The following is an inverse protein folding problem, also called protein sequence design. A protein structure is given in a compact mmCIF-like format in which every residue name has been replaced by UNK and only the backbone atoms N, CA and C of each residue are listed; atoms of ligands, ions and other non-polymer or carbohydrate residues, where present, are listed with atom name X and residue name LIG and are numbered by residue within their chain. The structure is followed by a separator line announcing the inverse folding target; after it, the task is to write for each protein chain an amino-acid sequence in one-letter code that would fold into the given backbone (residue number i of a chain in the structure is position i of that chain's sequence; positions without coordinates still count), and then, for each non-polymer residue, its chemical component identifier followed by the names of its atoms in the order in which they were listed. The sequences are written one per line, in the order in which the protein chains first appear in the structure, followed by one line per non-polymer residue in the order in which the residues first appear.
data_IF_914024182748
#
_entry.id   IF_914024182748
#
_cell.length_a   1.000
_cell.length_b   1.000
_cell.length_c   1.000
_cell.angle_alpha   90.00
_cell.angle_beta   90.00
_cell.angle_gamma   90.00
#
_symmetry.space_group_name_H-M   'P 1'
#
loop_
_entity.id
_entity.type
_entity.pdbx_description
1 polymer ?
#
# COMPACT_ATOMS: atom_id res chain seq x y z
N UNK A 1 -2.89 38.56 30.92
CA UNK A 1 -2.23 38.69 32.11
C UNK A 1 -1.15 39.78 32.19
N UNK A 2 -1.40 40.52 31.37
CA UNK A 2 -0.40 41.89 31.08
C UNK A 2 -0.91 42.46 32.34
N UNK A 3 -2.46 42.79 31.93
CA UNK A 3 -2.84 44.15 32.66
C UNK A 3 -2.69 44.66 34.31
N UNK A 4 -3.07 43.08 35.40
CA UNK A 4 -2.45 43.18 36.93
C UNK A 4 -1.28 43.25 37.27
N UNK A 5 -0.36 42.95 35.81
CA UNK A 5 1.33 43.03 36.31
C UNK A 5 1.73 44.98 36.72
N UNK A 6 0.62 45.52 35.31
CA UNK A 6 0.93 46.57 35.37
C UNK A 6 0.15 47.39 36.58
N UNK A 7 -0.87 47.27 36.64
CA UNK A 7 -1.61 47.43 38.10
C UNK A 7 -0.87 47.35 39.03
N UNK A 8 -0.19 46.51 39.18
CA UNK A 8 0.29 45.75 40.71
C UNK A 8 1.65 46.91 40.82
N UNK A 9 2.85 47.14 40.02
CA UNK A 9 3.63 48.03 39.84
C UNK A 9 3.49 50.01 39.72
N UNK A 10 2.51 50.13 39.40
CA UNK A 10 1.50 50.98 39.68
C UNK A 10 0.99 51.27 41.11
N UNK A 11 -0.07 50.21 41.50
CA UNK A 11 -0.06 50.83 43.09
C UNK A 11 0.74 50.70 44.19
N UNK A 12 1.77 49.40 44.10
CA UNK A 12 3.22 49.59 44.42
C UNK A 12 4.11 51.13 44.18
N UNK A 13 3.92 51.91 42.94
CA UNK A 13 4.78 52.87 43.08
C UNK A 13 3.98 54.05 43.58
N UNK A 14 2.56 53.90 43.79
CA UNK A 14 1.60 54.91 44.28
C UNK A 14 1.59 54.45 46.04
N UNK A 15 2.08 53.44 46.23
CA UNK A 15 2.40 52.74 47.76
C UNK A 15 3.44 53.61 48.30
N UNK A 16 4.45 53.18 47.53
CA UNK A 16 5.75 53.86 47.93
C UNK A 16 5.65 55.27 47.87
N UNK A 17 5.14 55.85 46.94
CA UNK A 17 5.29 57.44 46.90
C UNK A 17 4.60 57.74 47.67
N UNK A 18 3.03 57.52 48.66
CA UNK A 18 2.64 58.02 49.61
C UNK A 18 3.52 57.24 50.93
N UNK A 19 4.49 56.52 50.95
CA UNK A 19 4.61 56.22 52.40
C UNK A 19 6.06 57.39 52.39
N UNK A 20 6.96 58.09 50.88
CA UNK A 20 7.73 58.42 50.70
C UNK A 20 7.25 60.16 51.43
N UNK A 21 6.05 60.36 50.78
CA UNK A 21 5.41 61.77 50.84
C UNK A 21 5.17 62.10 52.23
N UNK A 22 4.58 60.56 52.78
CA UNK A 22 4.16 60.90 54.19
C UNK A 22 5.51 60.95 55.25
N UNK A 23 6.60 60.27 54.90
CA UNK A 23 7.48 60.75 55.67
C UNK A 23 8.73 61.79 55.67
N UNK A 24 8.66 62.05 54.30
CA UNK A 24 9.57 63.53 54.48
C UNK A 24 9.07 64.57 54.29
N UNK A 25 7.96 64.80 55.08
CA UNK A 25 7.28 66.21 55.80
C UNK A 25 7.72 65.83 57.45
N UNK A 26 7.37 64.55 58.34
CA UNK A 26 8.08 64.22 59.03
C UNK A 26 10.03 64.41 59.47
N UNK A 27 10.20 64.56 58.39
CA UNK A 27 11.96 65.01 58.57
C UNK A 27 12.08 66.43 58.59
N UNK A 28 11.18 67.44 57.72
CA UNK A 28 11.17 68.67 57.48
C UNK A 28 11.01 69.52 58.51
N UNK A 29 10.16 68.96 59.16
CA UNK A 29 9.46 69.86 60.50
C UNK A 29 10.21 70.19 61.64
N UNK A 30 11.38 70.72 61.65
CA UNK A 30 11.93 71.57 63.05
C UNK A 30 10.78 72.39 63.50
N UNK A 31 10.49 71.95 64.56
CA UNK A 31 9.88 72.76 65.74
C UNK A 31 8.99 71.96 66.68
N UNK A 32 9.25 71.23 67.80
CA UNK A 32 8.32 71.10 68.49
C UNK A 32 8.93 70.01 69.06
N UNK A 33 9.95 70.23 70.22
CA UNK A 33 10.77 69.18 71.57
C UNK A 33 9.58 68.12 72.62
N UNK A 34 8.77 67.61 71.28
CA UNK A 34 7.92 65.88 72.76
C UNK A 34 7.89 64.93 71.67
N UNK A 35 8.49 64.34 72.35
CA UNK A 35 8.60 62.73 71.69
C UNK A 35 9.36 62.36 70.39
N UNK A 36 10.57 62.22 70.30
CA UNK A 36 11.35 61.41 69.17
C UNK A 36 10.91 60.03 68.98
N UNK A 37 11.11 59.41 70.78
CA UNK A 37 10.69 57.93 70.81
C UNK A 37 9.16 57.52 69.97
N UNK A 38 8.29 58.39 70.02
CA UNK A 38 6.74 58.23 69.12
C UNK A 38 7.06 58.74 67.35
N UNK A 39 8.09 59.15 67.11
CA UNK A 39 8.25 59.01 65.67
C UNK A 39 8.98 58.24 65.10
N UNK A 40 9.99 57.86 65.89
CA UNK A 40 10.91 56.25 65.44
C UNK A 40 9.85 55.21 65.14
N UNK A 41 8.98 54.87 66.35
CA UNK A 41 7.94 53.92 66.34
C UNK A 41 6.95 54.11 65.26
N UNK A 42 6.18 55.67 65.14
CA UNK A 42 5.50 55.16 63.81
C UNK A 42 5.81 55.11 62.62
N UNK A 43 7.38 55.84 61.93
CA UNK A 43 8.07 55.22 60.97
C UNK A 43 7.97 53.65 60.95
N UNK A 44 8.68 52.65 61.86
CA UNK A 44 8.64 51.31 62.17
C UNK A 44 7.50 51.00 61.85
N UNK A 45 6.36 51.60 62.63
CA UNK A 45 5.10 50.89 62.38
C UNK A 45 4.24 50.84 61.02
N UNK A 46 5.14 51.83 60.45
CA UNK A 46 4.28 52.66 59.00
C UNK A 46 5.36 51.55 57.94
N UNK A 47 6.66 51.49 57.88
CA UNK A 47 7.32 50.42 57.74
C UNK A 47 6.88 48.99 57.39
N UNK A 48 6.33 48.63 58.80
CA UNK A 48 6.04 47.02 58.76
C UNK A 48 5.16 46.87 58.05
N UNK A 49 3.96 48.08 57.99
CA UNK A 49 2.59 47.95 57.42
C UNK A 49 2.89 47.91 55.77
N UNK A 50 4.20 48.95 55.34
CA UNK A 50 4.26 48.90 53.92
C UNK A 50 4.85 46.71 53.81
N UNK A 51 5.56 46.89 54.76
CA UNK A 51 6.47 45.46 54.03
C UNK A 51 5.70 44.52 54.08
N UNK A 52 3.85 44.24 54.91
CA UNK A 52 3.05 43.17 55.53
C UNK A 52 2.39 43.15 54.28
N UNK A 53 1.88 44.68 53.23
CA UNK A 53 1.07 44.78 52.01
C UNK A 53 1.99 44.16 50.92
N UNK A 54 3.27 44.43 50.98
CA UNK A 54 4.53 43.92 49.90
C UNK A 54 4.05 42.56 50.18
N UNK A 55 4.93 42.01 50.64
CA UNK A 55 4.97 40.20 51.38
C UNK A 55 3.36 39.97 51.17
N UNK A 56 2.38 40.44 51.57
CA UNK A 56 0.88 39.88 51.16
C UNK A 56 0.52 39.54 49.67
N UNK A 57 0.92 40.80 48.50
CA UNK A 57 0.50 40.91 47.40
C UNK A 57 1.76 40.35 46.75
N UNK A 58 3.21 39.97 47.01
CA UNK A 58 4.02 39.36 45.81
C UNK A 58 4.19 37.70 46.06
N UNK A 59 3.84 37.24 47.62
CA UNK A 59 3.88 35.82 47.49
C UNK A 59 2.83 34.96 46.88
N UNK A 60 1.77 35.09 46.25
CA UNK A 60 0.56 34.79 45.52
C UNK A 60 2.10 34.67 44.08
N UNK A 61 2.35 36.10 43.61
CA UNK A 61 2.63 35.80 42.03
C UNK A 61 3.85 35.23 41.49
N UNK A 62 5.09 35.25 43.28
CA UNK A 62 6.02 34.64 43.29
C UNK A 62 5.68 32.86 43.30
N UNK A 63 5.18 32.62 44.25
CA UNK A 63 4.78 31.02 44.35
C UNK A 63 3.83 30.66 42.53
N UNK A 64 2.89 31.22 42.26
CA UNK A 64 2.49 30.35 41.09
C UNK A 64 3.95 31.32 39.77
N UNK A 65 4.49 31.45 39.90
CA UNK A 65 5.46 31.96 38.70
C UNK A 65 6.13 30.65 39.32
N UNK A 66 6.46 30.42 40.24
CA UNK A 66 7.69 28.97 40.45
C UNK A 66 6.84 27.82 40.64
N UNK A 67 5.69 27.32 40.53
CA UNK A 67 4.82 26.45 40.51
C UNK A 67 4.40 25.99 38.97
N UNK A 68 4.52 27.43 38.23
CA UNK A 68 4.41 27.35 36.68
C UNK A 68 5.59 26.55 36.00
N UNK A 69 6.86 27.14 36.51
CA UNK A 69 7.86 26.37 36.41
C UNK A 69 8.29 25.60 35.94
N UNK A 70 8.32 24.92 37.32
CA UNK A 70 8.10 23.44 37.98
C UNK A 70 6.85 22.54 37.08
N UNK A 71 5.77 22.75 36.44
CA UNK A 71 4.97 21.96 36.44
C UNK A 71 5.42 22.32 34.91
N UNK A 72 5.89 23.43 34.10
CA UNK A 72 6.69 23.13 32.96
C UNK A 72 7.80 21.80 32.96
N UNK A 73 8.37 22.32 33.73
CA UNK A 73 10.02 21.38 33.50
C UNK A 73 9.51 19.52 34.03
N UNK A 74 8.67 19.92 34.75
CA UNK A 74 7.89 18.36 34.96
C UNK A 74 7.68 17.78 33.82
N UNK A 75 6.51 18.74 32.97
CA UNK A 75 5.70 18.06 32.04
C UNK A 75 7.04 18.28 31.00
N UNK A 76 7.88 18.73 30.96
CA UNK A 76 9.12 18.26 29.61
C UNK A 76 9.44 17.42 29.56
N UNK A 77 9.84 16.82 31.11
CA UNK A 77 10.61 15.67 31.30
C UNK A 77 9.39 14.59 31.50
N UNK A 78 8.50 14.63 31.26
CA UNK A 78 7.10 13.57 31.22
C UNK A 78 7.30 13.37 29.63
N UNK A 79 7.29 14.46 29.29
CA UNK A 79 7.30 14.16 27.24
C UNK A 79 8.31 13.40 26.67
N UNK A 80 9.51 14.30 27.86
CA UNK A 80 10.61 13.36 26.66
C UNK A 80 10.98 12.13 27.34
N UNK A 81 10.72 11.57 28.52
CA UNK A 81 10.19 10.13 29.05
C UNK A 81 9.65 9.28 27.99
N UNK A 82 8.30 9.68 27.51
CA UNK A 82 7.04 8.99 26.88
C UNK A 82 7.69 8.82 25.61
N UNK A 83 8.25 9.99 24.87
CA UNK A 83 9.43 9.91 23.55
C UNK A 83 10.06 8.96 23.75
N UNK A 84 11.20 8.85 24.52
CA UNK A 84 12.17 7.87 24.50
C UNK A 84 11.85 6.68 24.65
N UNK A 85 10.91 6.41 25.23
CA UNK A 85 10.36 4.90 25.81
C UNK A 85 9.39 4.25 24.33
N UNK A 86 8.40 5.40 23.80
CA UNK A 86 8.38 4.77 22.09
C UNK A 86 9.16 4.72 21.09
N UNK A 87 10.06 5.53 21.25
CA UNK A 87 11.49 5.60 20.50
C UNK A 87 12.11 4.00 20.53
N UNK A 88 12.16 3.90 22.09
CA UNK A 88 12.48 2.32 22.39
C UNK A 88 12.20 1.28 21.95
N UNK A 89 10.59 1.27 22.13
CA UNK A 89 9.42 0.20 21.54
C UNK A 89 9.67 0.27 20.12
N UNK A 90 9.58 1.66 19.57
CA UNK A 90 9.13 1.39 18.00
C UNK A 90 11.46 0.82 17.31
N UNK A 91 12.13 1.16 18.03
CA UNK A 91 13.17 0.04 17.37
C UNK A 91 13.52 -1.07 17.67
N UNK A 92 12.64 -1.36 18.84
CA UNK A 92 12.61 -2.89 19.22
C UNK A 92 11.69 -4.13 18.24
N UNK A 93 10.76 -3.85 17.77
CA UNK A 93 9.69 -4.12 17.33
C UNK A 93 10.58 -3.99 15.76
N UNK A 94 11.25 -2.77 14.80
CA UNK A 94 11.91 -2.61 13.90
C UNK A 94 12.91 -3.89 13.94
N UNK A 95 13.59 -3.56 15.23
CA UNK A 95 14.36 -4.67 14.95
C UNK A 95 14.06 -6.21 15.00
N UNK A 96 13.05 -6.55 15.57
CA UNK A 96 12.59 -8.05 15.82
C UNK A 96 12.22 -8.01 14.27
N UNK A 97 11.23 -7.36 13.55
CA UNK A 97 10.76 -7.34 12.35
C UNK A 97 12.30 -7.71 11.38
N UNK A 98 13.38 -7.03 11.43
CA UNK A 98 15.01 -7.17 10.91
C UNK A 98 14.59 -8.88 11.15
N UNK A 99 15.18 -9.25 11.72
CA UNK A 99 15.60 -10.39 12.52
C UNK A 99 14.81 -11.30 11.97
N UNK A 100 13.48 -10.90 11.70
CA UNK A 100 12.58 -12.52 11.13
C UNK A 100 12.91 -11.99 9.47
N UNK A 101 12.98 -11.23 8.77
CA UNK A 101 12.77 -10.80 7.72
C UNK A 101 14.03 -11.86 6.64
N UNK A 102 15.16 -12.40 7.39
CA UNK A 102 15.83 -13.74 6.55
C UNK A 102 15.02 -14.84 6.62
N UNK A 103 14.38 -14.82 7.64
CA UNK A 103 13.49 -16.20 8.26
C UNK A 103 12.09 -15.99 6.71
N UNK A 104 11.94 -15.07 6.68
CA UNK A 104 10.30 -14.96 5.79
C UNK A 104 10.95 -15.03 4.47
N UNK A 105 12.31 -14.68 4.36
CA UNK A 105 12.28 -14.60 2.43
C UNK A 105 12.93 -15.94 2.41
N UNK A 106 13.88 -16.81 3.57
CA UNK A 106 14.03 -17.93 3.17
C UNK A 106 12.64 -18.50 3.19
N UNK A 107 11.47 -18.82 3.85
CA UNK A 107 10.00 -19.37 3.90
C UNK A 107 9.65 -19.09 2.18
N UNK A 108 9.87 -17.57 1.78
CA UNK A 108 9.03 -17.29 0.37
C UNK A 108 10.12 -18.13 -0.35
N UNK A 109 11.48 -18.14 -0.86
CA UNK A 109 11.90 -18.66 -1.42
C UNK A 109 12.23 -20.34 -1.42
N UNK A 110 11.60 -21.20 -0.24
CA UNK A 110 11.48 -22.40 -0.48
C UNK A 110 10.26 -22.58 -1.26
N UNK A 111 9.22 -22.16 -0.92
CA UNK A 111 7.66 -22.34 -1.50
C UNK A 111 7.79 -21.76 -2.79
N UNK A 112 8.37 -20.93 -3.23
CA UNK A 112 8.61 -20.32 -4.57
C UNK A 112 9.11 -21.71 -5.63
N UNK A 113 10.35 -22.25 -5.18
CA UNK A 113 11.12 -23.06 -5.24
C UNK A 113 9.95 -24.56 -5.89
N UNK A 114 9.18 -24.91 -4.49
CA UNK A 114 8.00 -26.16 -4.82
C UNK A 114 7.11 -25.99 -5.39
N UNK A 115 6.81 -24.70 -5.62
CA UNK A 115 5.38 -23.82 -6.51
C UNK A 115 6.19 -24.14 -8.20
N UNK A 116 7.16 -23.96 -8.03
CA UNK A 116 8.16 -23.77 -9.60
C UNK A 116 8.19 -25.05 -10.10
N UNK A 117 8.72 -26.26 -8.98
CA UNK A 117 8.71 -27.58 -9.60
C UNK A 117 7.71 -27.94 -9.51
N UNK A 118 6.57 -27.86 -9.11
CA UNK A 118 4.92 -28.80 -9.06
C UNK A 118 4.53 -28.30 -10.77
N UNK A 119 4.87 -26.77 -10.82
CA UNK A 119 4.30 -26.10 -12.85
C UNK A 119 5.26 -26.91 -13.60
N UNK A 120 6.44 -26.89 -13.32
CA UNK A 120 7.49 -27.58 -14.23
C UNK A 120 6.72 -28.78 -14.43
N UNK A 121 6.55 -29.57 -13.53
CA UNK A 121 6.02 -31.45 -13.51
C UNK A 121 4.88 -30.99 -14.58
N UNK A 122 3.67 -29.92 -13.93
CA UNK A 122 3.06 -30.05 -14.53
C UNK A 122 2.44 -29.44 -16.11
N UNK A 123 3.57 -28.34 -16.43
CA UNK A 123 3.66 -28.50 -17.86
C UNK A 123 3.99 -29.38 -18.71
N UNK A 124 4.98 -29.87 -18.03
CA UNK A 124 5.60 -31.23 -18.84
C UNK A 124 4.78 -32.36 -19.65
N UNK A 125 3.63 -32.72 -17.83
CA UNK A 125 2.30 -33.87 -18.56
C UNK A 125 1.83 -33.08 -19.43
N UNK A 126 1.08 -31.74 -19.63
CA UNK A 126 0.60 -31.15 -20.56
C UNK A 126 1.23 -31.19 -21.78
N UNK A 127 2.31 -30.96 -22.06
CA UNK A 127 3.42 -30.74 -23.02
C UNK A 127 3.36 -32.39 -23.91
N UNK A 128 3.47 -33.09 -23.38
CA UNK A 128 3.73 -34.18 -23.67
C UNK A 128 2.25 -35.36 -23.77
N UNK A 129 1.57 -34.86 -23.47
CA UNK A 129 -0.19 -34.80 -23.45
C UNK A 129 -0.65 -34.42 -24.99
N UNK A 130 -0.11 -33.30 -25.32
CA UNK A 130 -0.25 -32.48 -26.48
C UNK A 130 0.14 -33.07 -27.53
N UNK A 131 2.12 -33.46 -27.38
CA UNK A 131 2.50 -33.90 -28.14
C UNK A 131 2.11 -35.56 -28.69
N UNK A 132 1.18 -36.29 -27.84
CA UNK A 132 0.86 -37.03 -28.00
C UNK A 132 -0.63 -37.18 -28.99
N UNK A 133 -1.71 -36.29 -28.34
CA UNK A 133 -2.87 -36.14 -29.28
C UNK A 133 -2.50 -35.74 -30.62
N UNK A 134 -1.33 -34.73 -30.79
CA UNK A 134 -1.24 -34.16 -32.07
C UNK A 134 -0.63 -35.13 -33.31
N UNK A 135 0.41 -35.98 -32.40
CA UNK A 135 0.82 -37.65 -33.10
C UNK A 135 -0.58 -38.07 -33.68
N UNK A 136 -1.33 -38.38 -32.24
CA UNK A 136 -2.66 -39.15 -33.08
C UNK A 136 -3.51 -38.70 -33.78
N UNK A 137 -3.63 -37.22 -33.82
CA UNK A 137 -4.33 -36.54 -35.16
C UNK A 137 -3.46 -36.37 -36.28
N UNK A 138 -2.66 -36.39 -36.49
CA UNK A 138 -1.52 -36.43 -37.92
C UNK A 138 -1.87 -37.37 -38.69
N UNK A 139 -1.37 -39.04 -37.33
CA UNK A 139 -1.59 -40.03 -38.06
C UNK A 139 -3.50 -40.84 -38.56
N UNK A 140 -4.04 -39.86 -37.94
CA UNK A 140 -5.79 -40.13 -38.31
C UNK A 140 -5.58 -39.15 -39.61
N UNK A 141 -5.55 -37.78 -39.68
CA UNK A 141 -5.40 -37.52 -40.73
C UNK A 141 -4.67 -37.86 -42.05
N UNK A 142 -3.31 -37.99 -42.32
CA UNK A 142 -2.52 -38.92 -42.82
C UNK A 142 -3.39 -40.19 -43.26
N UNK A 143 -4.11 -41.60 -42.46
CA UNK A 143 -5.01 -42.34 -42.96
C UNK A 143 -5.86 -41.97 -43.54
N UNK A 144 -6.70 -40.88 -43.46
CA UNK A 144 -7.61 -40.35 -43.97
C UNK A 144 -7.35 -40.01 -45.25
N UNK A 145 -6.25 -38.99 -45.62
CA UNK A 145 -5.82 -38.19 -47.21
C UNK A 145 -5.01 -39.62 -47.50
N UNK A 146 -4.87 -40.26 -46.97
CA UNK A 146 -3.99 -41.71 -47.88
C UNK A 146 -5.22 -42.41 -49.18
N UNK A 147 -6.87 -42.66 -47.87
CA UNK A 147 -7.79 -43.37 -48.20
C UNK A 147 -8.32 -42.30 -49.67
N UNK A 148 -8.29 -41.02 -49.02
CA UNK A 148 -9.19 -39.85 -50.55
C UNK A 148 -8.16 -39.96 -51.64
N UNK A 149 -6.84 -40.23 -51.43
CA UNK A 149 -5.66 -40.63 -52.48
C UNK A 149 -6.12 -41.73 -53.35
N UNK A 150 -6.60 -42.91 -52.40
CA UNK A 150 -6.40 -43.95 -52.90
C UNK A 150 -7.48 -44.23 -54.18
N UNK A 151 -8.97 -43.27 -53.47
CA UNK A 151 -9.91 -43.29 -54.13
C UNK A 151 -9.81 -42.03 -55.76
N UNK A 152 -9.53 -41.07 -55.37
CA UNK A 152 -9.02 -40.70 -56.36
C UNK A 152 -8.10 -41.03 -57.69
N UNK A 153 -7.07 -41.64 -57.29
CA UNK A 153 -6.13 -42.54 -58.05
C UNK A 153 -6.67 -43.68 -58.86
N UNK A 154 -7.74 -44.65 -58.34
CA UNK A 154 -8.47 -45.56 -58.76
C UNK A 154 -9.67 -44.99 -59.60
N UNK A 155 -10.54 -43.66 -59.78
CA UNK A 155 -11.31 -42.94 -60.43
C UNK A 155 -10.33 -43.01 -61.39
N UNK A 156 -9.46 -42.01 -61.24
CA UNK A 156 -8.43 -41.46 -62.21
C UNK A 156 -8.10 -42.61 -63.54
N UNK A 157 -7.17 -43.76 -62.85
CA UNK A 157 -7.14 -44.88 -63.59
C UNK A 157 -8.41 -45.81 -64.56
N UNK A 158 -9.56 -45.39 -64.10
CA UNK A 158 -10.75 -46.15 -64.55
C UNK A 158 -11.05 -45.42 -65.80
N UNK A 159 -10.99 -44.08 -65.29
CA UNK A 159 -11.22 -42.82 -66.48
C UNK A 159 -10.30 -43.24 -67.61
N UNK A 160 -9.29 -43.30 -67.43
CA UNK A 160 -8.07 -42.89 -68.49
C UNK A 160 -8.09 -44.85 -69.04
N UNK A 161 -8.63 -45.78 -68.35
CA UNK A 161 -8.44 -47.05 -69.03
C UNK A 161 -10.05 -47.21 -70.15
N UNK A 162 -11.48 -46.39 -69.11
CA UNK A 162 -12.20 -46.12 -70.10
C UNK A 162 -11.92 -45.61 -71.83
N UNK A 163 -11.51 -44.76 -71.85
CA UNK A 163 -10.50 -43.99 -72.63
C UNK A 163 -9.46 -44.58 -73.87
N UNK A 164 -8.97 -45.68 -73.17
CA UNK A 164 -8.01 -46.64 -73.83
C UNK A 164 -9.43 -47.57 -74.51
N UNK A 165 -9.64 -48.05 -73.85
CA UNK A 165 -10.77 -49.02 -74.54
C UNK A 165 -11.82 -48.62 -75.36
N UNK A 166 -12.13 -47.39 -75.19
CA UNK A 166 -13.10 -46.33 -76.04
C UNK A 166 -12.27 -46.42 -77.19
N UNK A 167 -11.23 -45.75 -77.62
CA UNK A 167 -9.91 -45.61 -78.70
C UNK A 167 -9.81 -47.32 -79.08
N UNK A 168 -9.31 -47.98 -78.58
CA UNK A 168 -9.28 -49.34 -79.32
C UNK A 168 -10.55 -50.02 -79.54
N UNK A 169 -12.02 -50.07 -79.10
CA UNK A 169 -13.04 -50.23 -79.96
C UNK A 169 -13.37 -49.46 -81.01
N UNK A 170 -12.93 -48.42 -80.90
CA UNK A 170 -13.44 -47.53 -82.22
C UNK A 170 -12.65 -47.49 -83.52
N UNK A 171 -11.37 -48.00 -83.14
CA UNK A 171 -10.29 -48.45 -84.13
C UNK A 171 -10.59 -50.05 -84.72
N UNK A 172 -11.25 -50.88 -84.04
CA UNK A 172 -11.22 -52.32 -84.06
C UNK A 172 -12.56 -53.04 -84.62
N UNK A 173 -13.85 -51.79 -84.16
CA UNK A 173 -15.10 -51.59 -84.71
C UNK A 173 -14.90 -52.81 -86.40
N UNK A 174 -15.71 -53.48 -86.37
CA UNK A 174 -16.38 -53.98 -88.12
C UNK A 174 -17.76 -53.69 -88.18
N UNK A 175 -17.79 -53.64 -89.22
CA UNK A 175 -19.53 -53.91 -90.20
C UNK A 175 -20.61 -54.71 -89.44
N UNK A 176 -20.11 -56.02 -89.00
CA UNK A 176 -20.63 -57.24 -88.65
C UNK A 176 -20.72 -57.29 -87.32
N UNK A 177 -20.06 -56.72 -86.57
CA UNK A 177 -20.13 -55.94 -85.01
C UNK A 177 -21.30 -55.07 -84.75
N UNK A 178 -21.16 -53.77 -85.96
CA UNK A 178 -22.03 -52.83 -85.52
C UNK A 178 -23.96 -53.66 -85.80
N UNK A 179 -24.10 -54.59 -86.63
CA UNK A 179 -24.82 -55.11 -87.08
C UNK A 179 -25.35 -56.54 -86.11
N UNK A 180 -24.66 -56.68 -85.00
CA UNK A 180 -24.79 -57.71 -84.09
C UNK A 180 -25.30 -56.74 -83.16
N UNK A 181 -24.55 -55.47 -82.75
CA UNK A 181 -25.13 -54.96 -81.39
C UNK A 181 -25.97 -54.09 -81.82
N UNK A 182 -26.59 -53.42 -83.00
CA UNK A 182 -28.05 -53.15 -83.65
C UNK A 182 -28.92 -54.42 -83.17
N UNK A 183 -28.68 -55.53 -83.44
CA UNK A 183 -29.75 -56.73 -83.38
C UNK A 183 -29.60 -57.05 -81.74
N UNK A 184 -28.48 -57.28 -81.09
CA UNK A 184 -29.10 -56.89 -79.58
C UNK A 184 -29.83 -55.89 -79.14
N UNK A 185 -29.53 -54.42 -79.48
CA UNK A 185 -30.61 -53.41 -78.88
C UNK A 185 -31.99 -53.56 -78.92
N UNK A 186 -32.07 -54.16 -80.59
CA UNK A 186 -33.60 -54.73 -80.66
C UNK A 186 -34.08 -55.51 -79.80
N UNK A 187 -33.23 -56.76 -79.84
CA UNK A 187 -34.25 -57.99 -78.75
C UNK A 187 -33.91 -57.24 -77.40
N UNK A 188 -32.94 -56.14 -77.20
CA UNK A 188 -33.11 -55.95 -75.67
C UNK A 188 -34.34 -54.97 -75.37
N UNK A 189 -34.68 -54.23 -76.05
CA UNK A 189 -36.00 -53.33 -76.10
C UNK A 189 -37.26 -54.16 -77.00
N UNK A 190 -37.43 -55.28 -77.13
CA UNK A 190 -38.51 -55.84 -77.45
C UNK A 190 -38.57 -57.19 -76.02
N UNK A 191 -37.76 -57.71 -75.08
CA UNK A 191 -37.53 -58.19 -74.78
C UNK A 191 -38.12 -57.25 -72.72
N UNK A 192 -38.28 -55.40 -73.02
CA UNK A 192 -38.73 -54.75 -71.79
C UNK A 192 -39.74 -54.62 -72.41
N UNK A 193 -41.09 -55.18 -72.89
CA UNK A 193 -42.29 -55.16 -73.33
C UNK A 193 -42.92 -56.46 -73.16
#
# INVERSE_FOLDING_TARGET
MRGRRKVFYVFFGAAVLLFVGFVLPALASEGGHENYWKQYIFQIINFAIMLAILVKFIRPALKGYLEKRHNQVKEELQKAKELSEAAEKTYKEAQKRLANLDAEIKAIREQMLKEVEQERKKLLEEAERKAELMRAQAEQGLKEEINQLKKRLREEVSMEALKLAEEIVKKTITKDDQKRLVNMYVQQLGSKN
#
